data_IF_238793250875
#
_entry.id   IF_238793250875
#
_cell.length_a   1.000
_cell.length_b   1.000
_cell.length_c   1.000
_cell.angle_alpha   90.00
_cell.angle_beta   90.00
_cell.angle_gamma   90.00
#
_symmetry.space_group_name_H-M   'P 1'
#
loop_
_entity.id
_entity.type
_entity.pdbx_description
1 polymer ?
#
# COMPACT_ATOMS: atom_id res chain seq x y z
N UNK A 1 -26.80 39.17 23.55
CA UNK A 1 -25.92 38.04 23.59
C UNK A 1 -25.05 37.88 22.28
N UNK A 2 -23.95 37.93 22.03
CA UNK A 2 -23.22 37.99 20.69
C UNK A 2 -22.47 36.64 20.72
N UNK A 3 -23.29 36.20 19.33
CA UNK A 3 -22.54 34.73 18.70
C UNK A 3 -21.64 34.44 18.20
N UNK A 4 -20.13 34.43 18.94
CA UNK A 4 -18.95 34.17 18.18
C UNK A 4 -18.57 33.01 17.32
N UNK A 5 -18.99 33.79 15.74
CA UNK A 5 -18.41 33.09 14.81
C UNK A 5 -17.21 32.52 14.63
N UNK A 6 -16.59 31.20 14.77
CA UNK A 6 -15.45 30.86 14.63
C UNK A 6 -14.70 30.77 13.24
N UNK A 7 -13.92 32.06 12.74
CA UNK A 7 -13.62 31.90 11.36
C UNK A 7 -12.36 30.78 11.71
N UNK A 8 -12.24 30.00 10.36
CA UNK A 8 -11.85 28.77 10.28
C UNK A 8 -10.97 29.66 9.39
N UNK A 9 -9.47 29.78 9.74
CA UNK A 9 -8.58 30.47 8.57
C UNK A 9 -8.07 29.44 7.32
N UNK A 10 -8.02 30.17 6.38
CA UNK A 10 -8.12 29.50 5.15
C UNK A 10 -6.62 29.67 4.36
N UNK A 11 -5.54 29.32 5.28
CA UNK A 11 -4.37 28.88 4.30
C UNK A 11 -4.30 27.99 3.77
N UNK A 12 -4.12 27.83 2.66
CA UNK A 12 -3.59 26.17 2.28
C UNK A 12 -2.08 26.39 2.70
N UNK A 13 -2.14 24.84 3.50
CA UNK A 13 -0.79 24.48 3.62
C UNK A 13 0.27 24.25 2.70
N UNK A 14 0.96 25.11 2.45
CA UNK A 14 2.41 24.54 1.49
C UNK A 14 3.57 24.06 1.86
N UNK A 15 3.48 23.12 2.77
CA UNK A 15 4.73 22.28 3.21
C UNK A 15 4.31 21.22 3.69
N UNK A 16 4.87 19.85 3.62
CA UNK A 16 4.38 18.47 3.92
C UNK A 16 4.05 18.07 4.95
N UNK A 17 4.78 18.83 6.23
CA UNK A 17 4.71 18.55 7.22
C UNK A 17 3.10 19.03 7.80
N UNK A 18 2.85 20.31 6.87
CA UNK A 18 1.75 21.28 7.63
C UNK A 18 0.21 20.24 6.84
N UNK A 19 0.78 19.83 5.37
CA UNK A 19 -0.67 19.02 5.00
C UNK A 19 -0.74 17.82 5.82
N UNK A 20 0.47 16.90 6.06
CA UNK A 20 0.30 16.01 7.31
C UNK A 20 -0.27 15.96 8.71
N UNK A 21 0.10 17.28 8.88
CA UNK A 21 -0.42 17.94 10.63
C UNK A 21 -2.08 17.73 10.23
N UNK A 22 -2.29 19.06 9.21
CA UNK A 22 -3.81 19.09 9.07
C UNK A 22 -4.31 17.61 8.88
N UNK A 23 -4.15 17.03 8.08
CA UNK A 23 -4.81 15.59 7.70
C UNK A 23 -5.32 15.34 9.05
N UNK A 24 -4.29 14.40 9.62
CA UNK A 24 -4.43 14.24 10.90
C UNK A 24 -5.30 14.90 12.32
N UNK A 25 -5.00 16.05 12.00
CA UNK A 25 -5.93 17.03 13.24
C UNK A 25 -7.01 16.68 12.80
N UNK A 26 -7.65 16.81 11.15
CA UNK A 26 -8.80 16.72 10.59
C UNK A 26 -9.77 15.16 11.27
N UNK A 27 -8.77 14.11 11.02
CA UNK A 27 -9.01 12.39 11.31
C UNK A 27 -9.32 12.73 13.07
N UNK A 28 -8.72 13.72 13.60
CA UNK A 28 -8.75 13.38 15.42
C UNK A 28 -10.03 14.27 15.57
N UNK A 29 -10.55 15.08 14.80
CA UNK A 29 -11.92 16.20 14.93
C UNK A 29 -13.48 14.96 14.33
N UNK A 30 -12.71 14.52 13.36
CA UNK A 30 -13.55 13.28 13.03
C UNK A 30 -14.56 11.98 13.89
N UNK A 31 -13.05 11.74 14.81
CA UNK A 31 -13.15 10.68 15.61
C UNK A 31 -13.55 11.43 17.06
N UNK A 32 -13.13 12.41 17.38
CA UNK A 32 -14.16 12.83 18.54
C UNK A 32 -15.49 13.48 18.25
N UNK A 33 -15.84 13.42 17.00
CA UNK A 33 -17.36 13.97 16.20
C UNK A 33 -17.88 12.60 16.55
N UNK A 34 -17.37 11.22 16.54
CA UNK A 34 -18.50 10.22 16.53
C UNK A 34 -18.07 9.22 15.20
N UNK A 35 -17.45 10.28 14.18
CA UNK A 35 -17.98 9.33 12.89
C UNK A 35 -16.60 8.37 12.74
N UNK A 36 -16.82 7.19 13.04
CA UNK A 36 -16.27 5.56 12.66
C UNK A 36 -15.93 5.73 11.21
N UNK A 37 -17.22 6.05 10.75
CA UNK A 37 -16.47 5.78 8.91
C UNK A 37 -15.34 6.17 8.28
N UNK A 38 -15.28 7.92 8.82
CA UNK A 38 -13.73 8.45 8.27
C UNK A 38 -12.83 7.25 9.01
N UNK A 39 -12.49 6.77 9.56
CA UNK A 39 -11.74 5.81 9.96
C UNK A 39 -11.49 4.63 9.48
N UNK A 40 -12.88 4.12 8.70
CA UNK A 40 -13.00 3.09 8.75
C UNK A 40 -12.65 3.24 6.85
N UNK A 41 -13.23 4.32 6.52
CA UNK A 41 -12.64 4.48 4.85
C UNK A 41 -10.96 4.47 4.99
N UNK A 42 -10.41 5.30 6.20
CA UNK A 42 -9.03 5.61 5.69
C UNK A 42 -7.85 4.14 6.55
N UNK A 43 -8.85 3.30 7.11
CA UNK A 43 -8.18 1.99 7.76
C UNK A 43 -8.35 0.93 5.99
N UNK A 44 -9.51 1.39 4.80
CA UNK A 44 -9.89 0.84 3.81
C UNK A 44 -8.79 1.18 2.87
N UNK A 45 -8.51 2.59 2.88
CA UNK A 45 -7.40 3.26 1.98
C UNK A 45 -5.82 2.84 2.16
N UNK A 46 -5.77 2.47 3.60
CA UNK A 46 -4.28 1.71 3.92
C UNK A 46 -4.09 0.44 3.53
N UNK A 47 -5.05 -0.15 3.51
CA UNK A 47 -5.12 -1.78 2.69
C UNK A 47 -4.78 -1.50 1.38
N UNK A 48 -5.43 -0.60 0.48
CA UNK A 48 -5.90 -0.44 -0.97
C UNK A 48 -4.03 0.08 -1.66
N UNK A 49 -3.49 1.35 -0.70
CA UNK A 49 -2.27 2.07 -0.96
C UNK A 49 -1.25 1.50 -0.64
N UNK A 50 -0.94 0.61 0.02
CA UNK A 50 0.41 0.51 0.93
C UNK A 50 1.94 0.82 -0.10
N UNK A 51 1.50 1.13 -0.87
CA UNK A 51 3.25 1.59 -1.52
C UNK A 51 3.24 3.25 -1.24
N UNK A 52 2.25 3.96 -1.07
CA UNK A 52 1.71 5.23 -0.92
C UNK A 52 2.59 5.56 0.65
N UNK A 53 3.01 7.13 1.18
CA UNK A 53 3.59 7.47 2.09
C UNK A 53 2.51 7.40 3.41
N UNK A 54 2.22 7.17 3.95
CA UNK A 54 0.96 7.98 4.95
C UNK A 54 0.28 8.73 4.78
N UNK A 55 1.06 10.31 5.04
CA UNK A 55 0.19 11.46 4.73
C UNK A 55 -0.52 11.31 2.84
N UNK A 56 0.09 10.72 1.63
CA UNK A 56 -0.73 10.34 0.57
C UNK A 56 -1.71 9.92 0.68
N UNK A 57 -1.55 8.58 1.37
CA UNK A 57 -2.75 7.73 1.91
C UNK A 57 -4.15 8.64 2.23
N UNK A 58 -3.87 9.46 3.38
CA UNK A 58 -4.76 9.98 3.81
C UNK A 58 -5.51 10.97 3.68
N UNK A 59 -4.38 11.67 2.33
CA UNK A 59 -4.78 13.01 1.53
C UNK A 59 -5.80 12.42 -0.14
N UNK A 60 -5.24 11.17 -0.35
CA UNK A 60 -6.40 10.17 -1.29
C UNK A 60 -7.68 9.96 -0.79
N UNK A 61 -7.90 9.43 0.71
CA UNK A 61 -8.99 8.97 1.01
C UNK A 61 -9.91 10.25 1.49
N UNK A 62 -9.27 11.23 1.72
CA UNK A 62 -9.61 12.52 2.46
C UNK A 62 -10.39 13.04 1.58
N UNK A 63 -9.97 12.89 -0.40
CA UNK A 63 -10.31 13.88 -1.31
C UNK A 63 -11.52 12.74 -2.33
N UNK A 64 -11.27 11.15 -2.04
CA UNK A 64 -12.22 10.55 -3.06
C UNK A 64 -11.84 9.35 -1.87
N UNK A 65 -12.79 8.72 -0.75
CA UNK A 65 -12.72 8.15 -0.49
C UNK A 65 -13.33 6.41 -1.20
N UNK A 66 -13.75 6.37 -2.18
CA UNK A 66 -13.93 5.47 -3.26
C UNK A 66 -12.72 5.18 -3.82
N UNK A 67 -11.79 5.38 -3.66
CA UNK A 67 -10.52 5.17 -4.54
C UNK A 67 -10.34 4.10 -4.47
N UNK A 68 -9.70 3.21 -5.01
CA UNK A 68 -9.33 2.04 -5.54
C UNK A 68 -7.98 1.78 -5.97
N UNK A 69 -7.87 2.75 -7.04
CA UNK A 69 -6.48 2.33 -7.71
C UNK A 69 -5.96 3.37 -8.43
N UNK A 70 -4.98 4.20 -7.92
CA UNK A 70 -4.74 5.26 -8.01
C UNK A 70 -3.16 5.85 -9.10
N UNK A 71 -3.37 6.25 -10.15
CA UNK A 71 -2.20 6.46 -10.81
C UNK A 71 -1.96 7.80 -11.40
N UNK A 72 -0.75 8.20 -11.70
CA UNK A 72 -0.60 9.00 -12.70
C UNK A 72 -1.07 9.27 -14.28
N UNK A 73 -1.32 10.35 -14.75
CA UNK A 73 -2.01 10.53 -15.95
C UNK A 73 -1.09 9.76 -16.85
N UNK A 74 0.13 9.84 -17.25
CA UNK A 74 1.44 9.27 -17.89
C UNK A 74 1.25 7.61 -17.65
N UNK A 75 1.10 7.43 -16.36
CA UNK A 75 1.07 5.72 -16.17
C UNK A 75 -0.34 5.35 -17.01
N UNK A 76 -1.24 5.63 -16.58
CA UNK A 76 -2.83 5.68 -17.21
C UNK A 76 -3.17 5.12 -18.53
N UNK A 77 -1.65 6.23 -19.43
CA UNK A 77 -1.98 6.44 -21.16
C UNK A 77 -1.00 4.94 -20.82
N UNK A 78 0.27 4.36 -20.48
CA UNK A 78 0.92 3.66 -20.93
C UNK A 78 0.35 2.12 -20.15
N UNK A 79 -0.82 2.46 -19.51
CA UNK A 79 -1.53 1.41 -19.71
C UNK A 79 -2.46 1.15 -20.60
N UNK A 80 -2.78 1.75 -21.39
CA UNK A 80 -3.85 1.88 -21.73
C UNK A 80 -4.79 2.39 -22.08
N UNK A 81 -4.98 3.26 -21.11
CA UNK A 81 -6.62 3.75 -20.26
C UNK A 81 -6.17 5.21 -20.51
N UNK A 82 -7.29 6.19 -21.07
CA UNK A 82 -7.05 7.82 -21.26
C UNK A 82 -7.77 7.96 -19.91
N UNK A 83 -7.50 8.76 -19.26
CA UNK A 83 -8.29 9.61 -18.35
C UNK A 83 -9.12 10.40 -18.81
N UNK A 84 -10.68 10.67 -18.68
CA UNK A 84 -11.96 11.13 -18.62
C UNK A 84 -11.59 12.72 -18.86
N UNK A 85 -12.17 13.64 -19.81
CA UNK A 85 -12.07 14.52 -19.80
C UNK A 85 -12.85 15.19 -18.89
N UNK A 86 -12.30 16.11 -18.00
CA UNK A 86 -13.03 16.68 -16.62
C UNK A 86 -12.72 16.34 -15.59
N UNK A 87 -11.71 15.23 -15.62
CA UNK A 87 -11.70 14.53 -14.34
C UNK A 87 -11.09 15.17 -13.28
N UNK A 88 -11.85 15.42 -11.90
CA UNK A 88 -10.83 16.10 -10.90
C UNK A 88 -9.86 14.96 -10.32
N UNK A 89 -8.55 15.36 -10.81
CA UNK A 89 -7.06 14.89 -10.14
C UNK A 89 -7.55 14.82 -9.00
N UNK A 90 -6.55 13.61 -8.20
CA UNK A 90 -6.36 14.13 -6.54
C UNK A 90 -4.71 14.49 -6.25
N UNK A 91 -4.67 15.42 -5.55
CA UNK A 91 -3.81 15.75 -5.49
C UNK A 91 -2.93 15.02 -4.04
N UNK A 92 -1.82 14.68 -4.61
CA UNK A 92 -0.19 13.83 -3.61
C UNK A 92 0.82 14.71 -3.09
N UNK A 93 1.43 14.71 -2.65
CA UNK A 93 3.08 14.96 -2.44
C UNK A 93 3.83 14.16 -3.03
N UNK A 94 4.52 14.28 -4.48
CA UNK A 94 5.65 13.71 -4.93
C UNK A 94 7.15 14.02 -4.64
N UNK A 95 8.17 13.33 -4.27
CA UNK A 95 9.53 13.88 -4.06
C UNK A 95 9.95 14.48 -5.23
N UNK A 96 10.82 15.39 -5.56
CA UNK A 96 11.70 15.87 -6.19
C UNK A 96 13.29 15.62 -5.79
N UNK A 97 13.10 14.38 -7.26
CA UNK A 97 14.66 13.39 -7.14
C UNK A 97 15.25 14.34 -7.84
N UNK A 98 17.10 14.95 -7.46
CA UNK A 98 17.46 15.73 -8.41
C UNK A 98 18.95 14.85 -8.39
N UNK A 99 19.86 15.18 -9.09
CA UNK A 99 21.54 14.80 -8.72
C UNK A 99 22.39 16.13 -8.56
N UNK A 100 22.60 15.44 -6.80
CA UNK A 100 23.39 16.52 -6.67
C UNK A 100 25.20 16.19 -6.76
N UNK A 101 25.65 16.94 -7.64
CA UNK A 101 27.39 17.01 -8.06
C UNK A 101 27.91 17.31 -6.92
N UNK A 102 28.39 15.85 -6.12
CA UNK A 102 29.87 16.85 -5.48
C UNK A 102 30.46 18.05 -5.37
N UNK A 103 31.02 19.17 -4.78
CA UNK A 103 31.55 19.94 -5.46
C UNK A 103 33.27 19.25 -5.16
N UNK A 104 34.45 19.82 -6.71
CA UNK A 104 35.17 19.24 -6.72
C UNK A 104 36.92 19.60 -5.59
N UNK A 105 37.17 18.94 -5.31
CA UNK A 105 38.52 18.41 -4.54
C UNK A 105 38.71 16.98 -5.01
N UNK A 106 38.07 15.71 -4.88
CA UNK A 106 37.99 14.89 -5.07
C UNK A 106 37.61 14.15 -6.57
N UNK A 107 37.27 14.68 -7.59
CA UNK A 107 36.77 14.69 -9.14
C UNK A 107 37.49 14.02 -10.23
N UNK A 108 38.78 13.49 -9.97
CA UNK A 108 39.92 13.17 -10.81
C UNK A 108 39.69 11.53 -10.94
N UNK A 109 38.97 10.88 -10.30
CA UNK A 109 39.04 9.15 -10.15
C UNK A 109 38.31 8.22 -10.18
N UNK A 110 36.79 8.71 -10.59
CA UNK A 110 35.87 7.44 -11.02
C UNK A 110 34.63 8.51 -11.53
N UNK A 111 34.17 8.76 -12.77
CA UNK A 111 32.86 9.00 -13.58
C UNK A 111 32.13 8.23 -13.27
N UNK A 112 31.54 6.95 -12.39
CA UNK A 112 31.07 6.25 -12.63
C UNK A 112 30.09 6.55 -10.76
N UNK A 113 30.63 7.05 -9.84
CA UNK A 113 30.75 6.85 -8.66
C UNK A 113 29.51 8.56 -8.80
N UNK A 114 29.79 9.28 -9.56
CA UNK A 114 29.58 11.05 -9.51
C UNK A 114 28.09 11.37 -8.92
N UNK A 115 26.82 10.37 -9.45
CA UNK A 115 25.34 10.81 -9.17
C UNK A 115 24.94 10.33 -8.00
N UNK A 116 25.13 10.28 -7.19
CA UNK A 116 24.07 10.23 -5.88
C UNK A 116 22.51 10.42 -6.16
N UNK A 117 21.44 10.48 -6.18
CA UNK A 117 20.01 10.71 -6.15
C UNK A 117 19.44 10.93 -4.80
N UNK A 118 19.27 12.34 -4.89
CA UNK A 118 19.41 13.30 -3.88
C UNK A 118 17.64 13.92 -4.05
N UNK A 119 17.26 13.65 -2.71
CA UNK A 119 15.78 14.41 -2.48
C UNK A 119 15.81 15.54 -2.13
N UNK A 120 15.73 16.71 -3.35
CA UNK A 120 15.78 17.99 -3.18
C UNK A 120 14.34 18.66 -2.81
N UNK A 121 13.31 17.80 -2.58
CA UNK A 121 11.95 18.38 -1.87
C UNK A 121 10.94 17.85 -2.67
N UNK A 122 9.38 18.08 -2.08
CA UNK A 122 8.24 18.01 -2.57
C UNK A 122 7.10 18.90 -3.41
N UNK A 123 6.86 18.13 -4.17
CA UNK A 123 5.78 18.58 -5.24
C UNK A 123 4.42 18.39 -5.17
N UNK A 124 3.30 19.44 -5.40
CA UNK A 124 2.06 18.86 -5.51
C UNK A 124 2.36 17.67 -6.78
N UNK A 125 1.55 16.84 -7.25
CA UNK A 125 0.94 15.75 -8.05
C UNK A 125 0.07 15.39 -8.27
N UNK A 126 -0.56 15.41 -9.54
CA UNK A 126 -2.19 15.02 -9.48
C UNK A 126 -2.36 13.34 -10.20
N UNK A 127 -2.81 12.71 -9.55
CA UNK A 127 -3.26 11.23 -9.90
C UNK A 127 -4.55 11.20 -9.73
N UNK A 128 -5.30 10.06 -10.39
CA UNK A 128 -6.27 9.84 -10.93
C UNK A 128 -6.37 8.13 -10.40
N UNK A 129 -8.07 8.20 -9.90
CA UNK A 129 -8.46 6.76 -9.74
C UNK A 129 -8.85 6.41 -11.68
N UNK A 130 -9.18 4.82 -10.98
CA UNK A 130 -9.51 3.81 -12.25
C UNK A 130 -10.69 4.33 -12.83
N UNK A 131 -11.75 4.76 -11.99
CA UNK A 131 -13.02 5.26 -12.09
C UNK A 131 -13.33 6.33 -13.11
N UNK A 132 -12.12 6.84 -12.79
CA UNK A 132 -11.69 8.11 -14.00
C UNK A 132 -10.85 8.10 -14.84
N UNK A 133 -11.25 6.66 -15.96
CA UNK A 133 -9.85 6.04 -16.72
C UNK A 133 -10.90 5.28 -17.86
N UNK A 134 -11.13 5.50 -19.01
CA UNK A 134 -11.16 4.65 -19.79
C UNK A 134 -10.23 3.93 -21.17
N UNK A 135 -10.38 2.93 -21.01
CA UNK A 135 -9.82 2.16 -21.55
C UNK A 135 -9.20 0.85 -21.62
N UNK A 136 -8.40 -0.01 -21.94
CA UNK A 136 -8.02 -1.70 -21.62
C UNK A 136 -8.12 -2.26 -20.21
N UNK A 137 -8.99 -3.23 -19.91
CA UNK A 137 -9.22 -3.69 -18.67
C UNK A 137 -8.13 -3.71 -18.17
N UNK A 138 -7.61 -3.54 -16.72
CA UNK A 138 -6.45 -3.44 -16.28
C UNK A 138 -6.05 -5.16 -16.07
N UNK A 139 -4.88 -6.02 -15.86
CA UNK A 139 -4.82 -6.77 -15.11
C UNK A 139 -5.74 -7.53 -14.06
N UNK A 140 -6.31 -8.06 -13.96
CA UNK A 140 -6.62 -8.65 -12.42
C UNK A 140 -5.74 -8.99 -11.94
N UNK A 141 -5.83 -8.76 -10.32
CA UNK A 141 -4.33 -9.44 -9.16
C UNK A 141 -4.84 -10.82 -9.63
N UNK A 142 -3.85 -11.77 -10.22
CA UNK A 142 -3.87 -13.13 -10.93
C UNK A 142 -4.32 -13.62 -9.74
N UNK A 143 -5.75 -14.56 -9.73
CA UNK A 143 -6.07 -15.44 -8.86
C UNK A 143 -4.73 -16.34 -9.12
N UNK A 144 -4.32 -17.25 -7.75
CA UNK A 144 -3.17 -17.90 -8.21
C UNK A 144 -4.07 -19.14 -8.80
N UNK A 145 -3.39 -19.71 -10.34
CA UNK A 145 -3.97 -20.56 -10.77
C UNK A 145 -2.51 -21.58 -11.44
N UNK A 146 -3.48 -22.75 -11.90
CA UNK A 146 -1.83 -24.09 -11.97
C UNK A 146 -3.08 -25.28 -11.15
N UNK A 147 -1.54 -26.46 -11.14
CA UNK A 147 -1.62 -27.58 -10.35
C UNK A 147 -0.24 -27.56 -10.00
N UNK A 148 -0.43 -27.50 -8.07
CA UNK A 148 0.95 -28.12 -7.86
C UNK A 148 1.43 -29.30 -7.79
N UNK A 149 0.59 -29.84 -8.05
CA UNK A 149 1.20 -31.32 -8.59
C UNK A 149 1.43 -32.37 -7.11
N UNK A 150 2.32 -32.68 -7.47
CA UNK A 150 3.47 -33.89 -6.19
C UNK A 150 3.92 -32.38 -4.84
N UNK A 151 3.75 -31.15 -5.84
CA UNK A 151 4.89 -30.15 -4.60
C UNK A 151 4.24 -29.50 -3.21
N UNK A 152 2.76 -29.74 -3.22
CA UNK A 152 1.96 -30.12 -2.19
C UNK A 152 2.15 -30.94 -1.37
N UNK A 153 2.14 -31.60 -1.53
CA UNK A 153 2.58 -32.84 -1.33
C UNK A 153 3.94 -33.19 -0.14
N UNK A 154 4.93 -32.98 -1.19
CA UNK A 154 6.21 -32.74 -0.94
C UNK A 154 6.18 -31.40 0.35
N UNK A 155 5.98 -30.42 -0.05
CA UNK A 155 5.64 -29.50 1.17
C UNK A 155 5.52 -29.62 2.26
N UNK A 156 4.13 -30.13 2.33
CA UNK A 156 3.66 -30.89 3.50
C UNK A 156 4.25 -31.54 3.94
N UNK A 157 4.75 -32.46 3.54
CA UNK A 157 5.37 -33.65 4.25
C UNK A 157 6.44 -33.19 4.73
N UNK A 158 7.78 -32.28 4.15
CA UNK A 158 8.77 -31.33 4.44
C UNK A 158 8.21 -30.28 6.14
N UNK A 159 7.10 -30.37 6.12
CA UNK A 159 6.59 -29.16 7.23
C UNK A 159 6.18 -30.11 8.23
N UNK A 160 5.35 -31.62 8.13
CA UNK A 160 5.41 -31.90 9.24
C UNK A 160 6.53 -32.34 9.91
N UNK A 161 7.75 -33.22 8.93
CA UNK A 161 9.40 -33.32 9.01
C UNK A 161 10.00 -32.38 10.04
N UNK A 162 9.02 -31.21 10.21
CA UNK A 162 9.61 -30.09 11.10
C UNK A 162 9.14 -29.89 12.26
N UNK A 163 7.96 -31.07 12.35
CA UNK A 163 6.88 -31.22 14.07
C UNK A 163 5.91 -29.79 13.24
N UNK A 164 5.34 -29.35 12.43
CA UNK A 164 4.64 -28.07 11.89
C UNK A 164 3.38 -29.28 11.95
N UNK A 165 2.45 -28.85 12.26
CA UNK A 165 1.12 -29.36 12.53
C UNK A 165 0.41 -28.20 11.24
N UNK A 166 -0.41 -28.92 10.12
CA UNK A 166 -1.11 -28.24 8.58
C UNK A 166 -2.39 -28.88 9.49
N UNK A 167 -3.26 -27.43 9.55
CA UNK A 167 -4.65 -27.45 10.55
C UNK A 167 -5.63 -26.84 9.44
N UNK A 168 -7.03 -27.55 9.23
CA UNK A 168 -7.97 -26.79 8.36
C UNK A 168 -9.19 -25.81 9.15
N UNK A 169 -8.93 -25.15 9.42
CA UNK A 169 -9.73 -24.31 10.19
C UNK A 169 -10.40 -22.96 9.56
N UNK A 170 -12.40 -23.19 9.73
CA UNK A 170 -12.52 -21.94 8.73
C UNK A 170 -12.77 -20.83 9.93
N UNK A 171 -12.73 -20.60 10.87
CA UNK A 171 -12.90 -19.59 11.66
C UNK A 171 -11.63 -18.72 11.14
N UNK A 172 -10.29 -19.03 11.08
CA UNK A 172 -9.71 -17.57 10.19
C UNK A 172 -10.25 -17.10 9.19
N UNK A 173 -11.48 -16.88 8.83
CA UNK A 173 -11.81 -16.41 7.62
C UNK A 173 -11.56 -14.20 8.31
N UNK A 174 -11.61 -13.32 6.94
CA UNK A 174 -11.56 -13.84 5.93
C UNK A 174 -9.88 -13.70 5.70
N UNK A 175 -8.86 -14.37 6.69
CA UNK A 175 -7.83 -14.52 5.97
C UNK A 175 -7.93 -16.00 5.11
N UNK A 176 -6.69 -16.45 4.58
CA UNK A 176 -6.25 -17.25 3.77
C UNK A 176 -5.99 -18.65 4.53
N UNK A 177 -4.84 -18.19 5.45
CA UNK A 177 -3.73 -18.33 6.35
C UNK A 177 -3.50 -17.97 7.74
N UNK A 178 -2.89 -18.84 8.26
CA UNK A 178 -2.31 -17.85 9.60
C UNK A 178 -1.15 -18.91 10.51
N UNK A 179 -0.39 -18.36 10.39
CA UNK A 179 1.06 -19.40 11.31
C UNK A 179 1.18 -18.61 12.83
N UNK A 180 0.72 -19.90 13.79
CA UNK A 180 1.36 -19.44 14.90
C UNK A 180 2.18 -20.71 15.34
N UNK A 181 2.71 -20.61 16.64
CA UNK A 181 3.85 -21.47 17.50
C UNK A 181 3.83 -22.73 16.65
N UNK A 182 4.73 -23.30 15.78
CA UNK A 182 4.87 -23.91 15.21
C UNK A 182 3.05 -24.72 14.13
N UNK A 183 2.22 -24.22 14.18
CA UNK A 183 1.48 -24.52 13.57
C UNK A 183 1.11 -23.62 12.63
N UNK A 184 0.21 -24.40 11.43
CA UNK A 184 -0.22 -23.45 10.37
C UNK A 184 -1.46 -23.60 9.90
N UNK A 185 -2.32 -22.87 10.30
CA UNK A 185 -3.91 -23.07 10.06
C UNK A 185 -4.50 -22.46 8.84
N UNK A 186 -4.92 -23.27 7.77
CA UNK A 186 -5.37 -23.09 6.23
C UNK A 186 -6.90 -22.64 6.09
N UNK A 187 -7.64 -21.84 5.58
CA UNK A 187 -9.04 -21.47 5.39
C UNK A 187 -9.27 -22.82 4.44
N UNK A 188 -10.48 -23.87 4.50
CA UNK A 188 -10.65 -24.91 3.82
C UNK A 188 -11.56 -24.17 2.70
N UNK A 189 -11.75 -25.23 1.38
CA UNK A 189 -12.39 -24.31 -0.16
C UNK A 189 -11.08 -23.38 -0.66
N UNK A 190 -10.30 -23.38 -0.23
CA UNK A 190 -9.31 -23.10 -1.30
C UNK A 190 -8.93 -24.08 -2.42
N UNK A 191 -8.92 -23.40 -3.73
CA UNK A 191 -8.34 -24.29 -4.64
C UNK A 191 -6.71 -25.03 -4.61
N UNK A 192 -6.40 -25.96 -5.32
CA UNK A 192 -5.23 -26.38 -4.66
C UNK A 192 -4.31 -25.73 -5.22
N UNK A 193 -4.02 -24.80 -6.12
CA UNK A 193 -2.85 -23.90 -6.59
C UNK A 193 -2.87 -22.69 -5.27
N UNK A 194 -4.08 -21.95 -4.55
CA UNK A 194 -4.15 -20.84 -3.80
C UNK A 194 -3.67 -21.74 -2.49
N UNK A 195 -4.30 -22.98 -2.02
CA UNK A 195 -3.36 -23.64 -1.09
C UNK A 195 -2.14 -23.32 -0.91
N UNK A 196 -1.55 -24.02 -1.76
CA UNK A 196 -0.13 -24.29 -2.29
C UNK A 196 0.94 -23.32 -1.86
N UNK A 197 -0.07 -21.85 -2.74
CA UNK A 197 0.36 -20.34 -2.43
C UNK A 197 0.77 -19.89 -0.99
N UNK A 198 -0.50 -20.30 -0.61
CA UNK A 198 -0.86 -20.23 1.02
C UNK A 198 -0.44 -20.83 2.18
N UNK A 199 0.34 -21.96 1.84
CA UNK A 199 1.58 -22.80 2.49
C UNK A 199 2.44 -22.23 2.85
N UNK A 200 3.03 -22.08 1.27
CA UNK A 200 4.32 -21.50 1.07
C UNK A 200 4.83 -20.28 2.21
N UNK A 201 3.55 -19.62 1.78
CA UNK A 201 3.27 -17.75 2.64
C UNK A 201 3.78 -18.31 4.24
N UNK A 202 3.24 -18.92 5.03
CA UNK A 202 2.76 -19.04 5.73
C UNK A 202 4.40 -19.87 6.38
N UNK A 203 4.62 -20.74 5.63
CA UNK A 203 5.59 -21.86 6.00
C UNK A 203 7.48 -20.70 5.85
N UNK A 204 7.59 -19.47 4.93
CA UNK A 204 8.21 -18.56 5.23
C UNK A 204 7.66 -17.37 6.12
N UNK A 205 7.16 -17.61 7.00
CA UNK A 205 6.68 -16.55 8.25
C UNK A 205 7.67 -17.45 9.44
N UNK A 206 7.04 -18.72 9.13
CA UNK A 206 7.79 -19.56 10.38
C UNK A 206 9.01 -19.68 10.57
N UNK A 207 9.53 -19.78 8.96
CA UNK A 207 10.80 -19.99 9.01
C UNK A 207 11.74 -18.50 9.31
N UNK A 208 11.25 -17.24 8.84
CA UNK A 208 11.77 -16.37 9.32
C UNK A 208 11.92 -15.68 10.97
N UNK A 209 10.51 -16.09 11.09
CA UNK A 209 10.66 -15.79 12.90
C UNK A 209 11.55 -16.66 13.67
N UNK A 210 11.62 -17.49 12.98
CA UNK A 210 12.31 -18.44 13.90
C UNK A 210 14.05 -18.44 13.81
N UNK A 211 14.51 -17.58 12.88
CA UNK A 211 15.86 -17.28 12.56
C UNK A 211 16.42 -15.97 13.52
N UNK A 212 15.63 -15.88 14.68
CA UNK A 212 15.99 -14.73 15.21
C UNK A 212 16.15 -15.39 17.04
N UNK A 213 16.51 -15.96 17.37
CA UNK A 213 16.16 -17.17 18.64
C UNK A 213 17.84 -17.76 17.93
N UNK A 214 18.98 -17.52 17.69
CA UNK A 214 20.03 -18.47 18.05
C UNK A 214 21.12 -17.09 18.41
#
# INVERSE_FOLDING_TARGET
MSTTATTIDSKKPTTKQEIITANIKLLIEQLEAGHSDALTNYLTAMSRFHNYSFGNVLEIARQMPTATRVAGFWTWKNLGRGVNAGAKGIRILAPIVGVRRKKDEEAEKDITKQNTRALLGFRNAYVFDISQTNGVDLPELHEVSGDPGESIDRLATFLRGKGIQIVYNPKIAPAMGVSYGGRIAILPGQSKAEEFSTLVHEAAHLCCVRSYVV
#
